data_IF_957756476510
#
_entry.id   IF_957756476510
#
_cell.length_a   1.000
_cell.length_b   1.000
_cell.length_c   1.000
_cell.angle_alpha   90.00
_cell.angle_beta   90.00
_cell.angle_gamma   90.00
#
_symmetry.space_group_name_H-M   'P 1'
#
loop_
_entity.id
_entity.type
_entity.pdbx_description
1 polymer ?
#
# COMPACT_ATOMS: atom_id res chain seq x y z
N UNK A 1 -9.78 9.62 -9.44
CA UNK A 1 -9.81 10.77 -10.52
C UNK A 1 -9.40 10.57 -12.00
N UNK A 2 -7.64 9.50 -12.12
CA UNK A 2 -7.76 9.58 -13.38
C UNK A 2 -7.45 7.92 -13.53
N UNK A 3 -8.77 6.83 -13.27
CA UNK A 3 -8.52 5.45 -13.78
C UNK A 3 -8.84 5.40 -15.23
N UNK A 4 -9.53 6.24 -15.82
CA UNK A 4 -10.12 6.76 -17.12
C UNK A 4 -8.61 6.59 -17.93
N UNK A 5 -7.85 7.19 -17.68
CA UNK A 5 -6.28 6.96 -18.16
C UNK A 5 -5.43 5.80 -18.07
N UNK A 6 -5.94 4.95 -17.57
CA UNK A 6 -5.46 3.67 -17.88
C UNK A 6 -4.69 2.97 -18.68
N UNK A 7 -5.66 3.08 -20.14
CA UNK A 7 -5.60 2.76 -21.20
C UNK A 7 -3.98 3.40 -22.17
N UNK A 8 -3.91 4.78 -21.82
CA UNK A 8 -2.85 5.41 -22.52
C UNK A 8 -1.37 5.23 -21.14
N UNK A 9 -1.25 5.14 -20.15
CA UNK A 9 -0.82 4.91 -19.09
C UNK A 9 0.26 3.50 -19.35
N UNK A 10 -0.55 2.39 -19.72
CA UNK A 10 -0.51 0.80 -19.97
C UNK A 10 0.57 1.42 -21.58
N UNK A 11 -0.14 1.44 -22.41
CA UNK A 11 0.63 1.92 -23.65
C UNK A 11 2.17 2.90 -23.51
N UNK A 12 2.41 3.51 -23.00
CA UNK A 12 3.34 4.63 -22.38
C UNK A 12 4.18 3.56 -21.95
N UNK A 13 4.06 2.51 -20.66
CA UNK A 13 4.96 1.74 -20.53
C UNK A 13 5.31 0.87 -21.00
N UNK A 14 4.52 0.46 -22.01
CA UNK A 14 5.51 -0.41 -23.12
C UNK A 14 6.09 0.25 -24.43
N UNK A 15 6.01 1.20 -24.43
CA UNK A 15 6.91 1.89 -25.05
C UNK A 15 8.18 2.83 -24.53
N UNK A 16 8.31 2.88 -23.63
CA UNK A 16 9.29 2.94 -22.60
C UNK A 16 9.95 1.38 -22.69
N UNK A 17 9.50 0.21 -22.62
CA UNK A 17 10.21 -0.90 -22.61
C UNK A 17 10.12 -1.12 -21.00
N UNK A 18 9.28 -0.70 -20.22
CA UNK A 18 9.25 -0.79 -19.00
C UNK A 18 9.25 -2.44 -18.61
N UNK A 19 10.36 -3.24 -17.98
CA UNK A 19 9.98 -4.29 -17.04
C UNK A 19 8.97 -4.51 -16.33
N UNK A 20 8.42 -4.04 -16.12
CA UNK A 20 7.00 -3.70 -15.28
C UNK A 20 6.08 -2.16 -14.72
N UNK A 21 4.82 -2.78 -14.64
CA UNK A 21 4.01 -1.64 -14.34
C UNK A 21 3.09 -1.68 -13.36
N UNK A 22 2.89 -0.97 -12.01
CA UNK A 22 2.22 -1.45 -10.93
C UNK A 22 1.37 -0.50 -11.28
N UNK A 23 -0.15 -1.10 -11.27
CA UNK A 23 -1.24 -0.20 -11.17
C UNK A 23 -2.31 -0.66 -10.35
N UNK A 24 -1.58 1.12 -8.90
CA UNK A 24 -2.11 0.50 -7.54
C UNK A 24 -3.27 1.59 -7.45
N UNK A 25 -4.44 1.45 -6.80
CA UNK A 25 -5.39 2.06 -6.12
C UNK A 25 -4.66 3.09 -4.81
N UNK A 26 -4.99 4.08 -4.87
CA UNK A 26 -4.79 4.95 -3.66
C UNK A 26 -5.17 4.33 -2.53
N UNK A 27 -4.43 4.55 -0.81
CA UNK A 27 -4.78 3.51 -0.13
C UNK A 27 -5.19 4.54 0.89
N UNK A 28 -6.57 4.05 1.26
CA UNK A 28 -7.34 5.42 2.23
C UNK A 28 -7.32 5.12 3.76
N UNK A 29 -6.24 5.86 3.87
CA UNK A 29 -5.58 6.33 5.06
C UNK A 29 -5.44 7.61 5.04
N UNK A 30 -4.93 8.58 6.46
CA UNK A 30 -4.73 9.93 6.59
C UNK A 30 -5.77 10.88 5.31
N UNK A 31 -4.78 11.74 4.80
CA UNK A 31 -5.05 12.66 3.91
C UNK A 31 -5.89 12.26 3.14
N UNK A 32 -5.76 10.76 2.61
CA UNK A 32 -6.52 10.37 1.26
C UNK A 32 -8.03 9.60 2.04
N UNK A 33 -7.81 9.43 3.28
CA UNK A 33 -9.00 8.74 3.72
C UNK A 33 -10.03 9.81 4.09
N UNK A 34 -9.90 11.43 4.33
CA UNK A 34 -10.76 12.66 4.61
C UNK A 34 -10.85 12.94 3.09
N UNK A 35 -9.93 12.72 1.87
CA UNK A 35 -10.67 13.29 0.88
C UNK A 35 -11.26 11.75 0.04
N UNK A 36 -11.75 10.63 0.55
CA UNK A 36 -12.09 9.50 -0.20
C UNK A 36 -13.45 9.36 -1.30
N UNK A 37 -14.25 10.05 -1.10
CA UNK A 37 -15.21 10.42 -1.80
C UNK A 37 -15.23 11.04 -3.03
N UNK A 38 -13.84 11.93 -3.22
CA UNK A 38 -13.30 12.22 -4.50
C UNK A 38 -12.50 11.33 -5.06
N UNK A 39 -12.08 10.55 -4.46
CA UNK A 39 -10.70 9.84 -4.31
C UNK A 39 -10.81 8.40 -5.33
N UNK A 40 -12.16 7.87 -4.35
CA UNK A 40 -12.65 6.29 -4.47
C UNK A 40 -13.61 6.59 -5.94
N UNK A 41 -12.89 5.44 -6.78
CA UNK A 41 -13.42 5.03 -8.06
C UNK A 41 -14.58 4.44 -7.45
N UNK A 42 -15.92 4.46 -8.53
CA UNK A 42 -17.20 3.92 -8.50
C UNK A 42 -16.92 1.95 -9.16
N UNK A 43 -17.06 1.74 -8.65
CA UNK A 43 -17.46 -0.53 -8.51
C UNK A 43 -17.53 -0.34 -9.99
N UNK A 44 -18.22 0.59 -10.90
CA UNK A 44 -18.47 0.15 -12.37
C UNK A 44 -17.09 0.90 -13.58
N UNK A 45 -16.50 1.62 -12.66
CA UNK A 45 -15.37 2.17 -13.17
C UNK A 45 -14.24 1.24 -12.65
N UNK A 46 -13.82 0.70 -11.67
CA UNK A 46 -12.89 -0.41 -11.09
C UNK A 46 -13.41 -1.59 -12.05
N UNK A 47 -14.51 -2.84 -11.90
CA UNK A 47 -14.66 -3.69 -13.06
C UNK A 47 -14.09 -3.27 -14.81
N UNK A 48 -14.24 -2.18 -14.84
CA UNK A 48 -14.14 -1.34 -16.17
C UNK A 48 -12.25 -1.57 -16.30
N UNK A 49 -11.68 -0.92 -15.44
CA UNK A 49 -9.94 -0.92 -15.46
C UNK A 49 -9.80 -2.36 -15.26
N UNK A 50 -10.12 -2.82 -14.16
CA UNK A 50 -9.70 -4.47 -14.22
C UNK A 50 -9.91 -5.29 -15.35
N UNK A 51 -10.26 -5.07 -16.06
CA UNK A 51 -10.77 -5.86 -17.96
C UNK A 51 -9.84 -5.70 -18.63
N UNK A 52 -9.00 -4.16 -18.26
CA UNK A 52 -8.55 -3.54 -18.76
C UNK A 52 -7.12 -3.80 -18.78
N UNK A 53 -6.96 -4.53 -17.55
CA UNK A 53 -5.49 -4.17 -16.63
C UNK A 53 -5.22 -5.67 -17.63
N UNK A 54 -6.40 -6.79 -17.33
CA UNK A 54 -6.17 -8.23 -17.38
C UNK A 54 -5.90 -8.53 -18.91
N UNK A 55 -6.61 -7.71 -20.11
CA UNK A 55 -6.45 -7.64 -21.27
C UNK A 55 -4.90 -7.59 -21.86
N UNK A 56 -5.02 -6.40 -21.27
CA UNK A 56 -3.43 -5.62 -21.29
C UNK A 56 -1.85 -6.46 -20.89
N UNK A 57 -2.40 -7.41 -19.98
CA UNK A 57 -1.55 -8.38 -19.41
C UNK A 57 -1.22 -9.38 -20.06
N UNK A 58 -2.29 -9.82 -20.61
CA UNK A 58 -2.13 -10.86 -21.98
C UNK A 58 -1.25 -10.56 -23.35
N UNK A 59 -1.43 -9.51 -23.55
CA UNK A 59 -1.15 -8.81 -24.63
C UNK A 59 0.60 -8.50 -24.65
N UNK A 60 1.02 -8.12 -23.21
CA UNK A 60 2.47 -7.93 -23.05
C UNK A 60 3.29 -9.12 -22.25
N UNK A 61 2.22 -10.10 -22.20
CA UNK A 61 3.23 -11.46 -21.74
C UNK A 61 4.50 -11.96 -22.10
N UNK A 62 5.53 -11.93 -21.51
CA UNK A 62 6.53 -12.27 -21.42
C UNK A 62 7.43 -10.91 -22.30
N UNK A 63 7.08 -9.89 -22.47
CA UNK A 63 7.80 -8.50 -22.41
C UNK A 63 7.73 -7.81 -21.10
N UNK A 64 6.43 -7.21 -20.59
CA UNK A 64 6.77 -6.34 -19.69
C UNK A 64 5.66 -6.89 -18.37
N UNK A 65 5.37 -6.95 -17.28
CA UNK A 65 4.99 -7.20 -16.11
C UNK A 65 4.11 -6.65 -15.82
N UNK A 66 2.75 -6.68 -15.49
CA UNK A 66 1.37 -5.56 -14.85
C UNK A 66 1.01 -6.48 -13.69
N UNK A 67 1.22 -5.92 -12.36
CA UNK A 67 0.50 -6.13 -11.00
C UNK A 67 -0.21 -4.97 -10.93
N UNK A 68 -1.54 -5.45 -11.25
CA UNK A 68 -2.82 -4.62 -10.65
C UNK A 68 -3.39 -5.37 -9.03
N UNK A 69 -2.91 -3.82 -8.62
CA UNK A 69 -3.73 -3.89 -6.36
C UNK A 69 -5.00 -3.78 -6.49
N UNK A 70 -6.13 -4.48 -6.74
CA UNK A 70 -7.63 -4.29 -6.02
C UNK A 70 -7.60 -3.71 -4.88
N UNK A 71 -8.56 -2.33 -4.83
CA UNK A 71 -8.67 -2.02 -4.03
C UNK A 71 -9.49 -2.85 -3.17
N UNK A 72 -9.13 -2.52 -1.18
CA UNK A 72 -9.81 -3.38 -0.51
C UNK A 72 -11.52 -3.08 -0.51
N UNK A 73 -12.17 -1.70 -0.96
CA UNK A 73 -13.07 -1.19 -0.24
C UNK A 73 -14.71 -1.97 -1.47
N UNK A 74 -14.25 -2.87 -2.27
CA UNK A 74 -15.19 -3.50 -3.09
C UNK A 74 -14.69 -4.98 -2.98
N UNK A 75 -14.12 -5.86 -1.54
CA UNK A 75 -13.91 -6.73 -1.36
C UNK A 75 -14.93 -7.29 0.07
N UNK A 76 -14.78 -8.06 0.49
CA UNK A 76 -15.73 -9.00 1.12
C UNK A 76 -14.89 -9.07 2.94
N UNK A 77 -13.70 -9.07 2.47
CA UNK A 77 -13.02 -9.08 4.18
C UNK A 77 -11.35 -8.38 3.49
N UNK A 78 -11.42 -7.39 4.79
CA UNK A 78 -9.62 -7.07 4.88
C UNK A 78 -8.46 -7.86 4.61
N UNK A 79 -7.53 -7.24 3.97
CA UNK A 79 -6.24 -8.20 3.39
C UNK A 79 -5.58 -7.42 5.02
N UNK A 80 -4.53 -8.08 5.70
CA UNK A 80 -3.61 -7.77 6.35
C UNK A 80 -2.29 -6.90 5.64
N UNK A 81 -2.63 -5.14 6.07
CA UNK A 81 -1.89 -4.44 5.49
C UNK A 81 -0.38 -5.12 5.95
N UNK A 82 0.80 -5.03 4.82
CA UNK A 82 2.03 -5.74 4.89
C UNK A 82 2.32 -6.95 5.89
N UNK A 83 1.35 -7.51 5.78
CA UNK A 83 1.34 -9.28 6.21
C UNK A 83 1.25 -9.11 7.54
N UNK A 84 0.77 -7.76 7.97
CA UNK A 84 0.49 -7.55 9.79
C UNK A 84 1.92 -6.98 10.12
N UNK A 85 1.19 -6.03 11.51
CA UNK A 85 1.78 -5.20 12.19
C UNK A 85 3.41 -5.46 12.88
N UNK A 86 4.34 -5.11 12.19
CA UNK A 86 5.27 -4.96 12.33
C UNK A 86 6.11 -6.84 12.39
N UNK A 87 5.32 -7.41 11.31
CA UNK A 87 5.74 -8.26 11.33
C UNK A 87 6.81 -8.75 10.05
N UNK A 88 6.76 -7.95 9.28
CA UNK A 88 8.00 -7.54 7.79
C UNK A 88 8.78 -6.70 7.67
N UNK A 89 8.09 -5.27 7.85
CA UNK A 89 8.47 -3.79 7.49
C UNK A 89 8.98 -3.39 8.57
N UNK A 90 9.74 -2.29 8.63
CA UNK A 90 9.95 -1.18 9.38
C UNK A 90 10.29 0.36 8.81
N UNK A 91 9.44 1.04 8.91
CA UNK A 91 9.84 2.59 8.23
C UNK A 91 10.89 3.41 9.21
N UNK A 92 11.53 4.27 8.70
CA UNK A 92 12.31 5.17 9.02
C UNK A 92 11.89 6.42 8.65
N UNK A 93 11.11 7.23 9.33
CA UNK A 93 10.79 8.80 8.74
C UNK A 93 12.48 9.44 8.86
N UNK A 94 11.68 10.74 8.49
CA UNK A 94 13.11 11.94 8.07
C UNK A 94 13.57 11.98 9.38
N UNK A 95 12.78 12.41 10.53
CA UNK A 95 13.10 12.34 11.66
C UNK A 95 13.75 11.51 12.78
N UNK A 96 14.44 10.40 12.06
CA UNK A 96 14.65 9.03 12.41
C UNK A 96 13.65 8.30 13.65
N UNK A 97 11.99 8.54 13.43
CA UNK A 97 11.22 7.72 13.99
C UNK A 97 10.93 6.73 13.07
N UNK A 98 11.30 5.75 13.75
CA UNK A 98 10.78 4.30 13.80
C UNK A 98 9.34 3.67 13.32
N UNK A 99 8.97 3.39 12.62
CA UNK A 99 7.47 2.82 12.19
C UNK A 99 7.31 1.39 11.81
N UNK A 100 6.13 0.73 12.38
CA UNK A 100 6.05 -0.56 12.07
C UNK A 100 5.11 -0.39 11.25
N UNK A 101 4.35 0.68 10.81
CA UNK A 101 3.68 0.87 9.35
C UNK A 101 4.09 2.41 8.83
N UNK A 102 3.78 2.87 7.25
CA UNK A 102 3.83 4.23 7.18
C UNK A 102 2.92 5.17 8.22
N UNK A 103 1.51 4.58 8.45
CA UNK A 103 1.02 5.00 9.06
C UNK A 103 0.69 5.26 10.92
N UNK A 104 1.60 4.28 11.03
CA UNK A 104 1.57 4.57 12.39
C UNK A 104 1.37 5.51 13.52
N UNK A 105 2.09 6.56 13.06
CA UNK A 105 2.38 8.14 13.82
C UNK A 105 0.69 8.35 13.86
N UNK A 106 -0.45 8.22 12.97
CA UNK A 106 -1.82 8.44 13.59
C UNK A 106 -2.41 7.95 14.43
N UNK A 107 -1.65 6.90 14.87
CA UNK A 107 -2.29 6.44 16.23
C UNK A 107 -2.10 6.86 17.30
N UNK A 108 -3.30 7.40 18.36
CA UNK A 108 -3.39 8.11 19.39
C UNK A 108 -2.80 6.60 20.79
N UNK A 109 -1.27 7.29 21.27
CA UNK A 109 -1.30 7.03 22.48
C UNK A 109 -0.11 6.08 22.00
N UNK A 110 0.49 6.00 20.55
CA UNK A 110 1.57 5.08 20.08
C UNK A 110 2.91 5.51 20.01
N UNK A 111 3.99 5.62 20.93
CA UNK A 111 5.01 6.37 21.28
C UNK A 111 6.09 5.64 20.85
N UNK A 112 6.35 6.07 18.98
CA UNK A 112 7.24 5.53 18.01
C UNK A 112 8.47 5.66 18.79
N UNK A 113 9.50 4.69 18.88
CA UNK A 113 11.27 5.09 19.13
C UNK A 113 11.39 5.37 18.27
N UNK A 114 12.97 6.05 18.53
CA UNK A 114 13.96 7.45 17.38
C UNK A 114 15.32 6.23 16.92
N UNK A 115 15.75 5.98 15.94
CA UNK A 115 17.42 4.85 15.57
C UNK A 115 18.39 5.85 16.20
N UNK A 116 17.78 7.60 16.83
CA UNK A 116 19.37 8.42 17.44
C UNK A 116 19.17 7.50 19.05
N UNK A 117 18.42 7.44 19.14
CA UNK A 117 18.45 6.86 20.77
C UNK A 117 18.15 5.07 21.12
N UNK A 118 18.13 4.32 20.61
CA UNK A 118 17.76 2.83 20.39
C UNK A 118 18.49 2.10 18.86
N UNK A 119 19.17 0.92 18.78
CA UNK A 119 19.00 -0.03 18.01
C UNK A 119 18.31 -0.06 16.92
N UNK A 120 17.76 -0.69 16.13
CA UNK A 120 17.27 -1.09 14.98
C UNK A 120 16.96 -2.61 15.61
N UNK A 121 17.70 -3.46 15.91
CA UNK A 121 17.30 -4.55 16.75
C UNK A 121 16.22 -4.82 18.37
N UNK A 122 16.72 -3.54 18.72
CA UNK A 122 15.82 -3.07 19.82
C UNK A 122 14.43 -2.66 19.90
N UNK A 123 14.51 -1.80 18.80
CA UNK A 123 13.38 -1.06 18.12
C UNK A 123 12.50 -2.44 17.62
N UNK A 124 12.86 -3.11 16.90
CA UNK A 124 12.20 -4.12 16.29
C UNK A 124 11.63 -5.53 17.17
N UNK A 125 12.19 -5.57 18.33
CA UNK A 125 11.99 -6.95 18.98
C UNK A 125 11.32 -6.73 20.50
N UNK A 126 11.72 -5.12 20.79
CA UNK A 126 11.54 -4.95 22.52
C UNK A 126 10.50 -3.82 22.66
N UNK A 127 10.41 -3.00 21.36
CA UNK A 127 9.77 -1.82 21.20
C UNK A 127 8.11 -2.09 21.60
N UNK A 128 7.73 -1.30 22.73
CA UNK A 128 6.14 -1.20 22.49
C UNK A 128 5.14 -1.08 21.52
N UNK A 129 5.93 -0.05 20.37
CA UNK A 129 5.13 0.61 19.34
C UNK A 129 5.58 -0.89 17.85
N UNK A 130 6.15 -1.47 18.09
CA UNK A 130 6.27 -2.34 17.28
C UNK A 130 5.62 -3.98 17.65
N UNK A 131 5.34 -3.81 19.16
CA UNK A 131 4.82 -5.21 19.27
C UNK A 131 3.69 -5.07 19.85
N UNK A 132 2.69 -3.76 19.98
CA UNK A 132 1.63 -3.34 20.61
C UNK A 132 0.12 -4.27 20.06
N UNK A 133 0.43 -4.15 18.36
CA UNK A 133 -0.63 -4.95 17.51
C UNK A 133 -0.27 -5.86 16.57
N UNK A 134 0.90 -6.48 17.04
CA UNK A 134 1.87 -7.75 16.46
C UNK A 134 1.46 -8.75 17.23
N UNK A 135 0.73 -9.75 16.42
CA UNK A 135 -0.07 -11.19 16.38
C UNK A 135 -1.00 -11.36 16.70
N UNK A 136 -2.17 -11.57 17.75
CA UNK A 136 -3.04 -11.37 18.03
C UNK A 136 -3.45 -11.28 19.43
N UNK A 137 -2.68 -11.29 20.19
CA UNK A 137 -2.79 -11.40 21.65
C UNK A 137 -3.54 -9.88 22.29
N UNK A 138 -3.45 -8.94 21.32
CA UNK A 138 -4.10 -7.41 21.71
C UNK A 138 -5.46 -7.79 21.52
N UNK A 139 -6.28 -8.61 21.04
CA UNK A 139 -7.65 -8.70 20.76
C UNK A 139 -8.41 -9.90 22.06
#
# INVERSE_FOLDING_TARGET
ENIHQMPEILAMAEELGADYLELANTQYYGWAHANRDLLLPTQAQFEKAEAIAQAFKENVAGKMKIYYVVPDFYEDRPKACMNGWGTTFLTIAPDGLALPCHSARELPGLDCPNVNDYSIEEIWNQSKAFNFFRGHDWM
#
